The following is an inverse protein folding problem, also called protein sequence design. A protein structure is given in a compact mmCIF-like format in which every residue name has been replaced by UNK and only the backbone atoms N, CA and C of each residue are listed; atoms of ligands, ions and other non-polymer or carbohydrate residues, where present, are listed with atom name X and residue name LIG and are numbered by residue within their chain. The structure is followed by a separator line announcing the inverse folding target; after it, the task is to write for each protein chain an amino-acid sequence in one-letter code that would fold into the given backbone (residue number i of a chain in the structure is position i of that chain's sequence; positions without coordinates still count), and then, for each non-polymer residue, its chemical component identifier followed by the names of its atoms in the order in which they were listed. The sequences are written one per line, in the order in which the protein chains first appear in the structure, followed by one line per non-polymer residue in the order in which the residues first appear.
data_IF_924005344406
#
_entry.id   IF_924005344406
#
_cell.length_a   1.000
_cell.length_b   1.000
_cell.length_c   1.000
_cell.angle_alpha   90.00
_cell.angle_beta   90.00
_cell.angle_gamma   90.00
#
_symmetry.space_group_name_H-M   'P 1'
#
loop_
_entity.id
_entity.type
_entity.pdbx_description
1 polymer ?
#
# COMPACT_ATOMS: atom_id res chain seq x y z
N UNK A 1 3.40 8.89 11.20
CA UNK A 1 4.03 7.49 11.92
C UNK A 1 3.81 6.71 10.55
N UNK A 2 5.01 5.64 10.41
CA UNK A 2 4.98 4.28 9.45
C UNK A 2 4.94 3.47 10.42
N UNK A 3 4.25 1.88 10.77
CA UNK A 3 4.28 0.63 10.79
C UNK A 3 4.50 -0.33 10.16
N UNK A 4 5.37 -1.04 10.31
CA UNK A 4 5.88 -2.32 9.79
C UNK A 4 5.28 -3.31 10.43
N UNK A 5 4.59 -4.18 9.51
CA UNK A 5 4.60 -5.75 10.07
C UNK A 5 6.12 -6.63 9.99
N UNK A 6 5.62 -7.81 10.78
CA UNK A 6 6.69 -8.64 11.03
C UNK A 6 7.06 -9.91 9.65
N UNK A 7 8.43 -9.21 9.28
CA UNK A 7 8.97 -10.67 8.14
C UNK A 7 8.63 -9.15 6.99
N UNK A 8 8.20 -7.89 6.82
CA UNK A 8 8.51 -7.02 5.66
C UNK A 8 9.78 -6.40 5.67
N UNK A 9 10.25 -6.42 4.53
CA UNK A 9 11.62 -5.51 4.34
C UNK A 9 11.57 -4.95 2.91
N UNK A 10 12.91 -3.82 3.00
CA UNK A 10 12.57 -2.40 2.22
C UNK A 10 11.70 -1.24 3.01
N UNK A 11 11.53 -1.31 3.91
CA UNK A 11 10.13 -0.09 4.27
C UNK A 11 11.23 0.89 4.27
N UNK A 12 12.52 0.82 5.13
CA UNK A 12 13.48 1.75 4.66
C UNK A 12 13.99 2.64 3.79
N UNK A 13 13.26 2.03 2.40
CA UNK A 13 13.59 2.89 1.32
C UNK A 13 12.05 3.46 0.60
N UNK A 14 11.11 4.02 2.00
CA UNK A 14 10.25 5.01 1.54
C UNK A 14 10.73 6.20 1.84
N UNK A 15 9.83 7.16 1.45
CA UNK A 15 10.32 8.52 0.94
C UNK A 15 8.76 9.10 1.42
N UNK A 16 8.52 9.47 2.44
CA UNK A 16 7.12 10.21 2.87
C UNK A 16 7.57 11.70 2.51
N UNK A 17 6.10 11.68 1.96
CA UNK A 17 5.48 13.25 2.02
C UNK A 17 4.84 13.68 2.47
N UNK A 18 4.72 14.20 3.76
CA UNK A 18 3.68 14.68 4.59
C UNK A 18 3.40 16.33 5.17
N UNK A 19 1.84 16.78 4.81
CA UNK A 19 1.77 17.80 5.36
C UNK A 19 1.10 17.60 6.18
N UNK A 20 0.44 16.16 6.71
CA UNK A 20 -0.33 16.11 7.92
C UNK A 20 0.23 15.33 8.73
N UNK A 21 0.65 15.62 9.96
CA UNK A 21 0.94 15.12 11.09
C UNK A 21 0.03 13.39 11.43
N UNK A 22 -1.11 13.55 11.20
CA UNK A 22 -2.08 12.54 12.01
C UNK A 22 -2.36 11.19 10.98
N UNK A 23 -1.55 11.79 9.59
CA UNK A 23 -1.99 10.64 8.35
C UNK A 23 -1.20 9.46 8.85
N UNK A 24 -1.40 8.68 8.69
CA UNK A 24 -0.49 7.29 9.14
C UNK A 24 -0.45 6.76 7.36
N UNK A 25 0.68 5.61 8.11
CA UNK A 25 0.74 4.48 7.06
C UNK A 25 0.96 3.04 7.84
N UNK A 26 0.28 1.97 7.37
CA UNK A 26 0.66 0.95 7.70
C UNK A 26 1.03 -0.41 7.11
N UNK A 27 1.60 -0.90 7.18
CA UNK A 27 2.27 -1.70 5.95
C UNK A 27 2.08 -3.48 6.62
N UNK A 28 1.57 -4.43 6.33
CA UNK A 28 1.52 -5.50 6.94
C UNK A 28 2.63 -6.40 7.10
N UNK A 29 2.19 -7.34 7.17
CA UNK A 29 3.08 -8.41 7.52
C UNK A 29 3.92 -9.22 6.38
N UNK A 30 5.34 -9.89 6.12
CA UNK A 30 5.61 -10.31 4.86
C UNK A 30 5.79 -9.55 3.41
N UNK A 31 5.38 -8.25 3.56
CA UNK A 31 6.10 -7.25 2.19
C UNK A 31 7.54 -7.49 1.60
N UNK A 32 7.59 -7.37 0.13
CA UNK A 32 8.70 -7.17 -0.34
C UNK A 32 8.55 -5.87 -0.73
N UNK A 33 9.28 -4.77 -0.75
CA UNK A 33 9.29 -3.19 -0.76
C UNK A 33 10.54 -2.92 -1.47
N UNK A 34 10.53 -2.61 -2.99
CA UNK A 34 11.58 -2.09 -3.72
C UNK A 34 12.19 -0.35 -3.02
N UNK A 35 12.81 -0.15 -3.59
CA UNK A 35 13.80 1.26 -3.71
C UNK A 35 13.19 2.53 -4.19
N UNK A 36 12.77 3.15 -3.96
CA UNK A 36 12.25 4.86 -4.33
C UNK A 36 10.94 4.87 -4.11
N UNK A 37 10.19 4.49 -3.24
CA UNK A 37 8.57 4.37 -3.22
C UNK A 37 8.60 5.65 -2.30
N UNK A 38 7.13 6.45 -2.74
CA UNK A 38 6.90 7.70 -2.77
C UNK A 38 5.78 7.72 -2.16
N UNK A 39 5.32 7.56 -0.61
CA UNK A 39 4.31 7.78 0.05
C UNK A 39 3.25 9.56 0.55
N UNK A 40 2.36 9.66 0.13
CA UNK A 40 1.87 11.24 -0.42
C UNK A 40 0.66 11.11 0.78
N UNK A 41 0.73 11.36 2.17
CA UNK A 41 0.18 11.36 3.21
C UNK A 41 -0.94 12.61 3.07
N UNK A 42 -1.44 13.35 1.86
CA UNK A 42 -1.75 14.70 1.99
C UNK A 42 -1.31 15.78 0.58
N UNK A 43 -1.06 17.02 1.34
CA UNK A 43 -0.87 18.08 -0.04
C UNK A 43 -1.74 18.05 -1.24
N UNK A 44 -2.94 17.58 -1.18
CA UNK A 44 -3.79 17.78 -2.15
C UNK A 44 -4.35 19.02 -2.42
N UNK A 45 -4.45 19.88 -3.01
CA UNK A 45 -5.15 21.14 -2.78
C UNK A 45 -6.78 21.14 -3.51
N UNK A 46 -7.31 21.75 -2.81
CA UNK A 46 -8.76 21.99 -3.22
C UNK A 46 -9.30 22.54 -4.12
N UNK A 47 -9.62 21.43 -6.10
CA UNK A 47 -9.81 22.00 -7.00
C UNK A 47 -10.94 22.62 -7.54
N UNK A 48 -12.03 22.66 -6.43
CA UNK A 48 -13.58 22.88 -6.48
C UNK A 48 -13.08 24.65 -6.09
N UNK A 49 -12.26 25.43 -5.49
CA UNK A 49 -12.11 26.21 -5.26
C UNK A 49 -11.68 27.73 -6.39
N UNK A 50 -11.78 28.85 -6.36
CA UNK A 50 -11.44 29.75 -7.13
C UNK A 50 -9.71 29.84 -8.11
N UNK A 51 -9.34 29.37 -6.84
CA UNK A 51 -7.46 29.37 -6.46
C UNK A 51 -7.46 28.09 -6.50
N UNK A 52 -6.67 27.49 -6.62
CA UNK A 52 -5.61 25.52 -5.86
C UNK A 52 -4.90 26.47 -5.08
N UNK A 53 -4.50 27.89 -4.80
CA UNK A 53 -3.29 28.11 -3.97
C UNK A 53 -3.70 28.44 -2.41
N UNK A 54 -2.89 27.79 -1.74
CA UNK A 54 -3.28 27.85 0.06
C UNK A 54 -2.72 28.53 1.02
N UNK A 55 -3.34 30.06 0.36
CA UNK A 55 -3.62 31.15 1.32
C UNK A 55 -3.02 31.24 2.89
N UNK A 56 -3.58 29.89 3.51
CA UNK A 56 -3.41 30.01 4.83
C UNK A 56 -2.11 28.98 5.30
N UNK A 57 -0.99 28.57 4.17
CA UNK A 57 -0.18 27.86 4.53
C UNK A 57 1.15 28.79 4.02
N UNK A 58 0.93 29.53 3.21
CA UNK A 58 2.27 30.66 3.09
C UNK A 58 3.28 31.27 3.64
N UNK A 59 3.91 30.03 4.50
CA UNK A 59 4.89 30.93 5.36
C UNK A 59 5.73 31.67 5.09
N UNK A 60 6.41 31.24 3.80
CA UNK A 60 7.20 32.31 3.51
C UNK A 60 7.11 33.55 3.15
N UNK A 61 5.36 33.67 3.05
CA UNK A 61 5.80 35.42 2.61
C UNK A 61 5.00 36.00 3.95
N UNK A 62 5.60 35.58 5.04
CA UNK A 62 5.72 36.11 6.30
C UNK A 62 4.10 36.32 6.86
N UNK A 63 3.22 35.20 6.96
CA UNK A 63 1.95 35.50 6.96
C UNK A 63 1.39 36.21 6.25
N UNK A 64 1.15 37.30 5.34
CA UNK A 64 1.06 38.43 4.33
C UNK A 64 -0.93 38.09 4.37
N UNK A 65 -1.51 36.56 4.05
CA UNK A 65 -2.69 36.18 4.09
C UNK A 65 -3.35 36.03 5.75
N UNK A 66 -2.76 35.65 6.81
CA UNK A 66 -2.91 35.22 7.86
C UNK A 66 -3.34 33.65 7.70
N UNK A 67 -4.39 33.48 8.70
CA UNK A 67 -4.70 32.11 8.73
C UNK A 67 -5.90 31.69 7.77
N UNK A 68 -6.85 32.56 6.88
CA UNK A 68 -8.06 32.41 5.96
C UNK A 68 -7.14 32.38 4.56
N UNK A 69 -8.27 31.05 4.25
CA UNK A 69 -7.75 30.34 2.97
C UNK A 69 -8.11 28.78 3.31
N UNK A 70 -7.92 28.28 2.31
CA UNK A 70 -7.96 26.54 1.79
C UNK A 70 -6.66 25.90 2.15
N UNK A 71 -6.60 25.06 3.13
CA UNK A 71 -5.76 23.95 3.37
C UNK A 71 -5.22 22.74 2.76
N UNK A 72 -4.45 22.48 2.45
CA UNK A 72 -3.88 21.30 2.04
C UNK A 72 -4.99 19.94 2.60
N UNK A 73 -5.46 19.19 1.71
CA UNK A 73 -6.19 17.92 2.29
C UNK A 73 -5.61 16.76 2.02
N UNK A 74 -6.00 15.84 3.22
CA UNK A 74 -5.21 14.33 2.71
C UNK A 74 -6.76 13.58 2.72
N UNK A 75 -6.83 12.46 1.67
CA UNK A 75 -7.85 11.62 1.61
C UNK A 75 -7.96 10.23 2.93
N UNK A 76 -6.78 10.76 3.93
CA UNK A 76 -6.66 9.56 4.94
C UNK A 76 -5.47 9.24 5.32
N UNK A 77 -5.38 8.13 6.14
CA UNK A 77 -4.48 6.56 6.24
C UNK A 77 -4.47 6.53 4.86
N UNK A 78 -3.07 5.48 4.72
CA UNK A 78 -2.46 4.65 3.76
C UNK A 78 -2.33 2.96 4.15
N UNK A 79 -3.09 2.01 3.80
CA UNK A 79 -3.36 0.47 4.46
C UNK A 79 -2.45 -0.33 3.45
N UNK A 80 -1.69 -0.80 3.50
CA UNK A 80 -0.70 -1.60 2.59
C UNK A 80 -0.90 -2.97 3.21
N UNK A 81 -1.54 -4.04 2.79
CA UNK A 81 -2.02 -5.65 3.81
C UNK A 81 -0.83 -6.37 3.54
N UNK A 82 -0.67 -7.32 3.80
CA UNK A 82 -0.05 -9.09 4.01
C UNK A 82 0.56 -8.99 2.59
N UNK A 83 1.82 -9.41 2.49
CA UNK A 83 2.40 -9.88 1.52
C UNK A 83 2.25 -9.74 0.04
N UNK A 84 1.98 -8.27 0.32
CA UNK A 84 2.39 -7.07 -0.92
C UNK A 84 3.56 -6.84 -1.23
N UNK A 85 3.62 -7.24 -2.81
CA UNK A 85 5.12 -6.76 -3.49
C UNK A 85 4.62 -5.56 -4.23
N UNK A 86 5.82 -4.30 -4.00
CA UNK A 86 5.81 -3.06 -4.35
C UNK A 86 7.12 -3.00 -5.59
N UNK A 87 7.12 -2.37 -6.28
CA UNK A 87 8.18 -2.97 -7.37
C UNK A 87 8.75 -1.24 -7.08
N UNK A 88 10.13 -1.05 -8.03
CA UNK A 88 10.71 0.21 -7.82
C UNK A 88 10.01 1.53 -8.07
N UNK A 89 10.28 2.81 -7.83
CA UNK A 89 9.95 4.04 -8.21
C UNK A 89 7.83 4.15 -8.39
N UNK A 90 7.52 3.34 -7.38
CA UNK A 90 6.13 3.64 -7.36
C UNK A 90 5.72 4.56 -6.33
N UNK A 91 4.69 5.24 -6.76
CA UNK A 91 4.36 6.55 -6.36
C UNK A 91 2.79 6.00 -5.15
N UNK A 92 2.30 6.13 -4.00
CA UNK A 92 1.03 6.17 -3.31
C UNK A 92 0.67 7.31 -3.07
N UNK A 93 -1.07 7.65 -3.38
CA UNK A 93 -1.69 8.71 -2.41
C UNK A 93 -2.08 8.39 -1.42
N UNK A 94 -2.61 9.44 -0.35
CA UNK A 94 -3.25 9.27 0.37
C UNK A 94 -4.92 8.56 0.19
N UNK A 95 -5.21 7.90 1.31
CA UNK A 95 -6.61 7.51 1.52
C UNK A 95 -6.55 6.19 0.77
N UNK A 96 -5.54 5.44 0.40
CA UNK A 96 -4.90 4.24 -0.86
C UNK A 96 -4.97 2.99 0.05
N UNK A 97 -5.88 1.87 -0.39
CA UNK A 97 -6.06 0.53 0.52
C UNK A 97 -5.17 0.13 -0.87
N UNK A 98 -4.94 -0.88 0.07
CA UNK A 98 -3.65 -1.99 -0.66
C UNK A 98 -3.93 -3.74 -0.47
N UNK A 99 -4.89 -4.66 -0.99
CA UNK A 99 -4.90 -5.68 -0.71
C UNK A 99 -4.33 -6.59 -0.71
N UNK A 100 -4.30 -7.91 0.32
CA UNK A 100 -3.43 -8.61 0.76
C UNK A 100 -2.88 -9.31 -0.61
N UNK A 101 -1.38 -9.69 -0.92
CA UNK A 101 -1.34 -10.68 -1.43
C UNK A 101 -0.94 -9.68 -3.23
N UNK A 102 -1.57 -8.32 -2.87
CA UNK A 102 -1.14 -7.46 -4.22
C UNK A 102 0.30 -7.37 -4.68
N UNK A 103 0.24 -6.76 -5.90
CA UNK A 103 1.37 -6.82 -6.81
C UNK A 103 1.49 -5.18 -6.93
N UNK A 104 2.06 -4.14 -7.03
CA UNK A 104 2.29 -3.01 -7.47
C UNK A 104 4.08 -3.15 -8.35
N UNK A 105 3.97 -2.99 -9.81
CA UNK A 105 4.63 -2.90 -10.91
C UNK A 105 5.74 -1.76 -10.99
N UNK A 106 6.34 -1.97 -10.89
CA UNK A 106 7.52 -0.73 -10.87
C UNK A 106 7.28 0.83 -11.88
N UNK A 107 7.32 1.55 -11.57
CA UNK A 107 7.21 2.92 -11.95
C UNK A 107 5.94 3.33 -11.90
N UNK A 108 4.61 2.91 -11.28
CA UNK A 108 3.45 3.00 -11.04
C UNK A 108 3.03 4.43 -10.18
N UNK A 109 1.92 4.86 -10.46
CA UNK A 109 1.00 5.86 -9.69
C UNK A 109 -0.32 5.74 -9.37
N UNK A 110 -0.25 4.70 -8.07
CA UNK A 110 -1.02 4.54 -7.25
C UNK A 110 -2.53 4.91 -6.84
N UNK A 111 -3.74 5.38 -7.23
CA UNK A 111 -4.52 6.69 -6.61
C UNK A 111 -5.80 6.61 -6.43
N UNK A 112 -6.46 4.63 -6.83
CA UNK A 112 -7.02 4.23 -5.83
C UNK A 112 -6.94 2.80 -5.45
N UNK A 113 -8.07 2.29 -4.59
CA UNK A 113 -7.82 1.22 -4.16
C UNK A 113 -7.84 -0.51 -4.95
N UNK A 114 -6.87 -1.24 -4.14
CA UNK A 114 -5.94 -2.10 -5.35
C UNK A 114 -6.39 -3.36 -4.29
N UNK A 115 -7.51 -4.57 -5.19
CA UNK A 115 -8.18 -5.34 -4.64
C UNK A 115 -6.67 -6.72 -3.65
N UNK A 116 -7.34 -7.60 -2.93
CA UNK A 116 -6.46 -8.77 -2.93
C UNK A 116 -5.77 -9.38 -3.67
N UNK A 117 -4.51 -9.95 -4.20
CA UNK A 117 -4.11 -10.58 -5.10
C UNK A 117 -3.97 -10.17 -6.74
N UNK A 118 -4.75 -8.71 -6.73
CA UNK A 118 -4.49 -7.86 -7.79
C UNK A 118 -2.77 -7.51 -7.62
N UNK A 119 -2.84 -7.73 -9.59
CA UNK A 119 -1.39 -6.55 -10.07
C UNK A 119 -2.03 -5.62 -11.13
N UNK A 120 -1.21 -4.47 -10.76
CA UNK A 120 -1.76 -3.68 -10.75
C UNK A 120 -0.40 -2.19 -11.83
N UNK A 121 -0.77 -1.57 -12.68
CA UNK A 121 0.68 -0.92 -13.38
C UNK A 121 0.20 0.07 -14.20
N UNK A 122 1.04 0.93 -14.21
CA UNK A 122 0.70 2.46 -15.10
C UNK A 122 0.99 3.36 -14.18
N UNK A 123 0.30 4.98 -14.76
CA UNK A 123 0.51 5.98 -14.56
C UNK A 123 -0.71 6.57 -15.09
N UNK A 124 -1.71 6.96 -14.34
CA UNK A 124 -2.25 6.29 -12.98
C UNK A 124 -2.39 4.61 -13.13
N UNK A 125 -2.13 3.94 -12.31
CA UNK A 125 -2.17 2.62 -12.15
C UNK A 125 -3.44 1.95 -12.41
N UNK A 126 -3.58 0.98 -13.55
CA UNK A 126 -4.50 -0.02 -13.66
C UNK A 126 -4.52 -1.02 -13.35
N UNK A 127 -5.49 -1.79 -13.26
CA UNK A 127 -5.99 -3.34 -13.57
C UNK A 127 -5.12 -4.15 -14.51
N UNK A 128 -3.85 -4.79 -14.44
CA UNK A 128 -3.42 -5.76 -15.61
C UNK A 128 -3.80 -7.16 -15.40
N UNK A 129 -3.90 -8.02 -13.91
CA UNK A 129 -4.25 -9.18 -14.05
C UNK A 129 -4.42 -9.55 -12.15
N UNK A 130 -5.54 -10.59 -12.49
CA UNK A 130 -5.60 -11.12 -11.03
C UNK A 130 -4.38 -12.62 -10.94
N UNK A 131 -3.61 -12.58 -9.91
CA UNK A 131 -2.07 -13.43 -9.40
C UNK A 131 -2.97 -14.91 -9.89
N UNK A 132 -4.18 -14.97 -9.16
CA UNK A 132 -4.98 -16.41 -9.67
C UNK A 132 -6.35 -16.16 -10.02
N UNK A 133 -7.21 -17.63 -9.84
CA UNK A 133 -8.24 -17.65 -9.95
C UNK A 133 -9.28 -16.71 -8.78
N UNK A 134 -10.57 -16.40 -8.66
CA UNK A 134 -11.18 -15.92 -7.49
C UNK A 134 -11.83 -17.26 -6.46
N UNK A 135 -11.10 -18.23 -6.78
CA UNK A 135 -11.60 -19.29 -5.96
C UNK A 135 -10.32 -19.63 -5.04
N UNK A 136 -8.97 -19.37 -5.86
CA UNK A 136 -7.65 -19.27 -5.04
C UNK A 136 -7.65 -18.30 -4.28
N UNK A 137 -7.76 -17.30 -4.63
CA UNK A 137 -7.72 -15.61 -3.79
C UNK A 137 -8.69 -16.04 -2.72
N UNK A 138 -9.70 -16.48 -2.51
CA UNK A 138 -10.38 -17.02 -1.28
C UNK A 138 -9.75 -17.76 -0.78
N UNK A 139 -9.44 -18.71 -1.26
CA UNK A 139 -8.98 -19.97 -0.27
C UNK A 139 -7.78 -19.32 0.72
N UNK A 140 -6.63 -18.64 -0.72
CA UNK A 140 -5.40 -18.00 0.38
C UNK A 140 -5.75 -17.07 1.28
N UNK A 141 -6.69 -16.36 1.12
CA UNK A 141 -7.75 -14.85 2.64
C UNK A 141 -7.86 -15.79 3.46
N UNK A 142 -8.40 -17.07 3.34
CA UNK A 142 -8.90 -17.86 4.58
C UNK A 142 -7.78 -18.54 4.99
N UNK A 143 -6.82 -19.21 4.41
CA UNK A 143 -5.15 -19.33 4.68
C UNK A 143 -4.51 -19.06 5.54
N UNK A 144 -4.61 -17.04 5.56
CA UNK A 144 -4.01 -16.20 5.70
C UNK A 144 -2.60 -16.73 6.46
N UNK A 145 -2.16 -17.30 5.65
CA UNK A 145 -0.13 -17.74 5.91
C UNK A 145 0.09 -16.96 6.96
N UNK A 146 0.67 -15.59 6.91
CA UNK A 146 0.89 -14.49 6.98
C UNK A 146 0.67 -14.50 8.53
N UNK A 147 -0.75 -14.69 9.20
CA UNK A 147 -0.82 -15.09 10.57
C UNK A 147 -0.43 -15.80 11.46
N UNK A 148 0.13 -17.14 10.72
CA UNK A 148 0.78 -18.20 11.08
C UNK A 148 1.87 -17.86 11.99
N UNK A 149 2.40 -18.71 13.07
CA UNK A 149 3.37 -19.12 13.95
C UNK A 149 4.81 -18.80 13.06
N UNK A 150 5.97 -18.73 13.30
CA UNK A 150 7.45 -18.88 12.42
C UNK A 150 7.50 -20.13 12.10
N UNK A 151 6.86 -21.40 13.58
CA UNK A 151 7.06 -23.00 12.81
C UNK A 151 6.28 -23.37 12.01
N UNK A 152 5.10 -23.05 12.64
CA UNK A 152 4.14 -23.35 11.33
C UNK A 152 4.64 -22.79 10.37
N UNK A 153 4.98 -21.51 9.23
CA UNK A 153 5.48 -21.07 8.38
C UNK A 153 6.40 -21.96 7.67
N UNK A 154 7.38 -22.56 8.71
CA UNK A 154 8.82 -23.01 8.52
C UNK A 154 8.38 -24.34 8.04
N UNK A 155 7.54 -24.94 9.02
CA UNK A 155 7.60 -26.73 8.88
C UNK A 155 6.39 -26.31 6.67
N UNK A 156 5.66 -25.11 6.76
CA UNK A 156 5.19 -24.54 5.25
C UNK A 156 5.88 -24.13 4.27
N UNK A 157 6.91 -23.70 4.23
CA UNK A 157 7.88 -23.27 3.51
C UNK A 157 7.73 -23.73 1.78
N UNK A 158 8.10 -24.87 1.97
CA UNK A 158 7.80 -25.71 0.32
C UNK A 158 6.56 -25.46 0.06
N UNK A 159 5.47 -26.07 0.40
CA UNK A 159 3.89 -25.71 0.16
C UNK A 159 3.98 -24.41 -0.39
N UNK A 160 4.51 -23.22 0.59
CA UNK A 160 3.99 -21.88 0.39
C UNK A 160 4.86 -21.34 -0.81
N UNK A 161 5.85 -22.02 -1.28
CA UNK A 161 7.22 -21.51 -2.20
C UNK A 161 6.07 -22.72 -3.81
N UNK A 162 5.45 -23.31 -3.75
CA UNK A 162 4.12 -23.94 -4.88
C UNK A 162 3.94 -22.75 -5.47
N UNK A 163 3.39 -22.98 -6.58
CA UNK A 163 1.55 -23.07 -7.68
C UNK A 163 0.50 -23.42 -6.69
N UNK A 164 0.07 -22.81 -6.67
CA UNK A 164 -1.79 -23.00 -5.54
C UNK A 164 -2.66 -23.98 -6.32
N UNK A 165 -2.15 -25.30 -6.26
CA UNK A 165 -2.63 -26.02 -6.74
C UNK A 165 -4.07 -26.86 -5.56
N UNK A 166 -5.08 -27.65 -5.72
CA UNK A 166 -5.79 -28.12 -4.89
C UNK A 166 -5.07 -29.04 -4.02
N UNK A 167 -4.26 -29.38 -4.60
CA UNK A 167 -3.40 -30.44 -3.40
C UNK A 167 -2.44 -29.86 -2.25
N UNK A 168 -2.19 -28.54 -2.82
CA UNK A 168 -1.33 -27.99 -2.33
C UNK A 168 -2.23 -26.97 -0.81
N UNK A 169 -3.41 -26.32 -1.67
CA UNK A 169 -4.09 -25.70 -0.45
C UNK A 169 -4.95 -26.25 0.55
N UNK A 170 -5.56 -27.56 -0.09
CA UNK A 170 -5.54 -28.92 1.42
C UNK A 170 -4.53 -28.89 2.35
N UNK A 171 -3.13 -29.01 1.63
CA UNK A 171 -2.35 -29.01 2.77
C UNK A 171 -2.24 -27.95 3.80
N UNK A 172 -1.92 -26.79 2.86
CA UNK A 172 -1.53 -25.41 3.42
C UNK A 172 -2.70 -25.76 4.93
N UNK A 173 -4.19 -25.77 4.86
CA UNK A 173 -5.52 -25.95 5.58
C UNK A 173 -5.47 -26.82 6.20
N UNK A 174 -4.45 -27.83 6.57
CA UNK A 174 -4.52 -28.77 7.02
C UNK A 174 -3.08 -28.93 8.31
N UNK A 175 -2.60 -28.07 7.97
CA UNK A 175 -1.01 -27.90 9.08
C UNK A 175 -1.44 -26.87 9.90
#
# INVERSE_FOLDING_TARGET
MITVGEGTYGAAHIIKHSWNLETKVHIGKYCSIADNIHIFLGGNHNMNLVTTFPFSEDSSRNNLFGTKGSQPISKGDIEIGNDVWIGSNVSIMSGVKIGNGSVIAAFSHVVKNVLPYEVVGGNPAQHIKFRFSHEVIRSLLEIAWWDWTQDRILKNVTHLSNEPSEEILKKLRST
#
